data_IF_387743926843
#
_entry.id   IF_387743926843
#
_cell.length_a   1.000
_cell.length_b   1.000
_cell.length_c   1.000
_cell.angle_alpha   90.00
_cell.angle_beta   90.00
_cell.angle_gamma   90.00
#
_symmetry.space_group_name_H-M   'P 1'
#
loop_
_entity.id
_entity.type
_entity.pdbx_description
1 polymer ?
#
# COMPACT_ATOMS: atom_id res chain seq x y z
N UNK A 1 -24.27 -2.96 8.57
CA UNK A 1 -25.32 -3.75 8.17
C UNK A 1 -24.99 -4.77 6.56
N UNK A 2 -25.15 -6.07 7.48
CA UNK A 2 -24.88 -7.09 5.97
C UNK A 2 -26.10 -7.45 5.75
N UNK A 3 -25.80 -7.76 4.12
CA UNK A 3 -26.87 -7.41 3.08
C UNK A 3 -27.04 -9.39 2.87
N UNK A 4 -28.40 -9.86 2.48
CA UNK A 4 -28.90 -10.97 2.53
C UNK A 4 -27.79 -12.18 1.88
N UNK A 5 -26.68 -11.48 0.88
CA UNK A 5 -25.55 -12.16 0.17
C UNK A 5 -24.21 -12.17 0.77
N UNK A 6 -24.22 -11.42 2.17
CA UNK A 6 -22.70 -11.70 2.84
C UNK A 6 -22.52 -9.97 2.34
N UNK A 7 -22.55 -8.98 1.62
CA UNK A 7 -22.08 -8.07 1.53
C UNK A 7 -22.24 -7.10 2.88
N UNK A 8 -21.40 -6.50 3.35
CA UNK A 8 -20.98 -5.49 4.52
C UNK A 8 -21.18 -4.06 3.99
N UNK A 9 -22.29 -3.42 4.84
CA UNK A 9 -22.19 -1.98 4.32
C UNK A 9 -22.15 -0.92 5.67
N UNK A 10 -21.46 -0.12 5.43
CA UNK A 10 -20.71 0.99 6.14
C UNK A 10 -21.51 1.98 5.64
N UNK A 11 -22.40 3.14 6.40
CA UNK A 11 -23.10 3.95 5.77
C UNK A 11 -22.90 5.23 6.31
N UNK A 12 -22.54 6.73 6.77
CA UNK A 12 -22.21 7.27 7.20
C UNK A 12 -22.71 8.84 6.41
N UNK A 13 -23.23 9.54 6.91
CA UNK A 13 -23.32 11.64 6.71
C UNK A 13 -22.00 12.16 6.65
N UNK A 14 -21.37 12.51 6.20
CA UNK A 14 -19.88 13.07 6.59
C UNK A 14 -19.63 14.70 6.06
N UNK A 15 -21.22 15.32 5.45
CA UNK A 15 -21.16 16.33 5.59
C UNK A 15 -22.70 16.71 4.72
N UNK A 16 -22.84 18.10 4.30
CA UNK A 16 -24.17 18.37 3.86
C UNK A 16 -24.14 18.58 2.43
N UNK A 17 -22.13 18.50 1.77
CA UNK A 17 -21.90 19.12 0.13
C UNK A 17 -23.03 17.67 -0.49
N UNK A 18 -23.75 18.08 -1.77
CA UNK A 18 -24.21 17.12 -2.16
C UNK A 18 -23.95 16.29 -3.11
N UNK A 19 -22.58 15.83 -2.45
CA UNK A 19 -21.58 14.65 -3.43
C UNK A 19 -21.63 13.76 -2.04
N UNK A 20 -21.37 12.24 -2.97
CA UNK A 20 -21.40 11.09 -2.24
C UNK A 20 -20.20 10.55 -2.57
N UNK A 21 -19.40 9.44 -2.16
CA UNK A 21 -18.60 8.47 -2.36
C UNK A 21 -18.98 6.89 -2.12
N UNK A 22 -18.99 6.06 -2.67
CA UNK A 22 -19.05 4.65 -2.37
C UNK A 22 -17.70 4.15 -2.81
N UNK A 23 -17.22 3.55 -1.81
CA UNK A 23 -16.28 2.21 -2.15
C UNK A 23 -16.41 1.14 -1.85
N UNK A 24 -16.10 0.19 -3.00
CA UNK A 24 -16.16 -1.59 -2.97
C UNK A 24 -14.71 -1.56 -2.74
N UNK A 25 -14.86 -2.77 -1.57
CA UNK A 25 -14.02 -3.24 -1.42
C UNK A 25 -13.74 -5.03 -1.62
N UNK A 26 -13.27 -5.53 -2.68
CA UNK A 26 -13.36 -6.82 -2.95
C UNK A 26 -12.35 -7.27 -2.70
N UNK A 27 -12.38 -8.98 -2.29
CA UNK A 27 -10.73 -9.83 -1.85
C UNK A 27 -10.24 -10.15 -3.26
N UNK A 28 -9.05 -10.56 -3.09
CA UNK A 28 -8.26 -10.35 -4.40
C UNK A 28 -7.30 -9.24 -4.17
N UNK A 29 -6.24 -9.59 -4.03
CA UNK A 29 -5.49 -8.21 -4.02
C UNK A 29 -3.96 -9.32 -4.81
N UNK A 30 -2.81 -8.02 -4.72
CA UNK A 30 -1.40 -8.78 -5.77
C UNK A 30 -1.15 -10.36 -4.38
N UNK A 31 -1.64 -10.60 -3.46
CA UNK A 31 -1.47 -11.17 -2.55
C UNK A 31 -1.66 -12.84 -2.92
N UNK A 32 -2.96 -12.78 -3.52
CA UNK A 32 -3.61 -13.90 -4.24
C UNK A 32 -3.03 -13.95 -5.60
N UNK A 33 -2.01 -13.55 -6.33
CA UNK A 33 -1.39 -13.80 -7.44
C UNK A 33 -0.66 -14.89 -7.26
N UNK A 34 -0.47 -15.32 -8.87
CA UNK A 34 1.08 -16.52 -8.69
C UNK A 34 2.22 -15.44 -9.11
N UNK A 35 3.26 -15.98 -8.80
CA UNK A 35 4.84 -15.54 -9.42
C UNK A 35 4.30 -15.07 -10.76
N UNK A 36 4.25 -16.21 -11.51
CA UNK A 36 4.36 -16.03 -12.56
C UNK A 36 3.22 -15.22 -13.56
N UNK A 37 2.38 -14.93 -12.76
CA UNK A 37 1.31 -14.21 -12.90
C UNK A 37 0.90 -12.58 -12.40
N UNK A 38 1.99 -12.53 -11.48
CA UNK A 38 2.14 -11.60 -10.85
C UNK A 38 1.40 -10.07 -11.70
N UNK A 39 0.70 -9.33 -10.81
CA UNK A 39 0.32 -8.22 -11.66
C UNK A 39 -1.42 -8.15 -12.35
N UNK A 40 -1.60 -9.88 -11.97
CA UNK A 40 -3.19 -10.03 -12.55
C UNK A 40 -4.30 -9.33 -12.04
N UNK A 41 -3.98 -9.37 -10.81
CA UNK A 41 -5.05 -8.43 -9.77
C UNK A 41 -5.14 -7.07 -9.88
N UNK A 42 -3.64 -6.34 -10.20
CA UNK A 42 -3.61 -5.17 -11.06
C UNK A 42 -4.45 -4.83 -11.86
N UNK A 43 -4.07 -5.54 -12.94
CA UNK A 43 -4.70 -5.53 -14.36
C UNK A 43 -6.49 -5.75 -13.77
N UNK A 44 -6.23 -6.49 -13.34
CA UNK A 44 -8.04 -7.08 -12.99
C UNK A 44 -8.71 -5.87 -12.53
N UNK A 45 -8.00 -5.02 -11.67
CA UNK A 45 -8.97 -4.32 -11.54
C UNK A 45 -8.71 -2.47 -12.42
N UNK A 46 -7.58 -2.82 -12.67
CA UNK A 46 -7.27 -1.20 -14.10
C UNK A 46 -8.17 -1.77 -15.06
N UNK A 47 -8.61 -2.17 -15.48
CA UNK A 47 -8.56 -2.79 -16.51
C UNK A 47 -10.09 -3.08 -16.69
N UNK A 48 -11.46 -3.55 -15.50
CA UNK A 48 -12.51 -3.30 -15.13
C UNK A 48 -13.45 -2.22 -15.81
N UNK A 49 -13.00 -1.10 -15.83
CA UNK A 49 -14.09 0.02 -16.92
C UNK A 49 -13.78 0.43 -18.07
N UNK A 50 -12.78 -0.62 -18.64
CA UNK A 50 -12.83 -1.13 -20.42
C UNK A 50 -13.25 -1.75 -20.90
N UNK A 51 -14.76 -2.21 -20.20
CA UNK A 51 -15.88 -2.71 -20.85
C UNK A 51 -16.72 -3.94 -20.08
N UNK A 52 -17.98 -3.55 -20.06
CA UNK A 52 -19.03 -4.68 -19.20
C UNK A 52 -19.49 -5.36 -20.46
N UNK A 53 -20.32 -6.43 -19.87
CA UNK A 53 -21.52 -7.35 -20.73
C UNK A 53 -22.34 -6.16 -21.34
N UNK A 54 -22.51 -5.37 -20.75
CA UNK A 54 -23.46 -3.94 -21.70
C UNK A 54 -22.93 -2.87 -22.19
N UNK A 55 -21.95 -2.47 -21.84
CA UNK A 55 -21.06 -1.33 -21.78
C UNK A 55 -20.12 -1.22 -22.68
N UNK A 56 -19.53 -0.90 -23.74
CA UNK A 56 -18.48 -0.62 -24.18
C UNK A 56 -17.31 0.53 -23.11
N UNK A 57 -15.80 0.32 -23.16
CA UNK A 57 -15.25 1.46 -22.52
C UNK A 57 -15.59 2.93 -22.54
N UNK A 58 -16.17 3.52 -24.02
CA UNK A 58 -16.30 4.86 -24.29
C UNK A 58 -17.60 4.97 -23.42
N UNK A 59 -18.75 4.19 -23.77
CA UNK A 59 -19.95 3.91 -23.09
C UNK A 59 -19.52 4.40 -21.81
N UNK A 60 -19.20 4.12 -20.96
CA UNK A 60 -18.75 3.89 -19.64
C UNK A 60 -18.31 4.99 -19.01
N UNK A 61 -16.81 5.63 -19.82
CA UNK A 61 -16.25 6.79 -19.90
C UNK A 61 -17.64 8.03 -19.90
N UNK A 62 -18.40 8.24 -21.36
CA UNK A 62 -19.13 8.89 -21.74
C UNK A 62 -20.43 8.77 -20.51
N UNK A 63 -20.49 7.94 -19.82
CA UNK A 63 -21.79 7.81 -19.23
C UNK A 63 -21.75 8.61 -17.25
N UNK A 64 -20.20 8.06 -17.15
CA UNK A 64 -19.37 8.89 -16.03
C UNK A 64 -19.36 10.23 -15.85
N UNK A 65 -18.84 10.42 -17.25
CA UNK A 65 -18.74 11.99 -17.32
C UNK A 65 -20.04 13.03 -17.56
N UNK A 66 -20.98 12.04 -17.96
CA UNK A 66 -22.67 12.89 -18.01
C UNK A 66 -23.27 12.87 -16.81
N UNK A 67 -22.83 12.40 -15.82
CA UNK A 67 -23.24 12.07 -14.44
C UNK A 67 -22.54 13.03 -13.68
N UNK A 68 -21.51 13.54 -13.45
CA UNK A 68 -20.26 14.21 -13.27
C UNK A 68 -19.70 13.01 -11.88
N UNK A 69 -19.44 12.01 -12.56
CA UNK A 69 -18.86 11.16 -11.51
C UNK A 69 -17.70 10.55 -12.09
N UNK A 70 -16.38 10.04 -11.08
CA UNK A 70 -15.29 9.74 -11.11
C UNK A 70 -15.24 8.47 -10.71
N UNK A 71 -14.98 7.59 -11.31
CA UNK A 71 -14.28 6.31 -10.79
C UNK A 71 -12.58 6.09 -10.63
N UNK A 72 -12.17 5.15 -9.60
CA UNK A 72 -10.90 4.69 -9.38
C UNK A 72 -10.89 3.69 -9.18
N UNK A 73 -10.43 2.91 -9.81
CA UNK A 73 -10.09 1.17 -9.15
C UNK A 73 -8.61 0.65 -9.14
N UNK A 74 -8.12 -0.22 -8.32
CA UNK A 74 -6.52 -0.56 -7.58
C UNK A 74 -6.80 -1.45 -7.04
N UNK A 75 -5.78 -2.61 -7.29
CA UNK A 75 -5.96 -3.67 -6.40
C UNK A 75 -4.22 -2.95 -5.28
N UNK A 76 -4.79 -3.27 -4.13
CA UNK A 76 -3.93 -3.69 -2.84
C UNK A 76 -3.09 -4.84 -2.70
N UNK A 77 -2.55 -4.99 -2.14
CA UNK A 77 -1.66 -6.25 -1.39
C UNK A 77 -3.02 -7.22 -1.14
N UNK A 78 -4.18 -6.88 -0.36
CA UNK A 78 -4.51 -8.08 0.18
C UNK A 78 -6.15 -7.84 -0.36
N UNK A 79 -6.57 -7.09 -1.05
CA UNK A 79 -7.93 -6.72 -1.89
C UNK A 79 -7.76 -5.93 -3.01
N UNK A 80 -8.98 -5.47 -3.84
CA UNK A 80 -9.40 -4.88 -5.20
C UNK A 80 -10.23 -3.74 -4.31
N UNK A 81 -10.03 -2.24 -5.04
CA UNK A 81 -10.49 -1.20 -4.23
C UNK A 81 -11.38 -0.53 -5.40
N UNK A 82 -12.65 -0.27 -5.59
CA UNK A 82 -13.59 0.56 -6.82
C UNK A 82 -14.10 1.86 -6.11
N UNK A 83 -13.70 2.98 -6.21
CA UNK A 83 -13.91 4.23 -5.92
C UNK A 83 -14.62 5.53 -6.28
N UNK A 84 -16.30 5.28 -6.26
CA UNK A 84 -16.88 6.04 -7.27
C UNK A 84 -17.26 7.70 -5.97
N UNK A 85 -17.28 8.82 -6.73
CA UNK A 85 -17.69 9.88 -6.62
C UNK A 85 -18.50 10.34 -7.27
N UNK A 86 -19.81 10.76 -7.19
CA UNK A 86 -20.76 11.80 -7.71
C UNK A 86 -21.68 12.64 -7.33
N UNK A 87 -22.09 13.58 -7.64
CA UNK A 87 -23.07 14.50 -7.10
C UNK A 87 -24.47 13.22 -6.58
N UNK A 88 -24.84 13.84 -5.62
CA UNK A 88 -26.31 12.80 -4.76
C UNK A 88 -27.35 12.79 -5.60
N UNK A 89 -27.56 13.58 -6.88
CA UNK A 89 -28.96 13.49 -7.78
C UNK A 89 -28.32 12.54 -8.74
N UNK A 90 -27.40 12.04 -8.93
CA UNK A 90 -26.97 11.01 -9.98
C UNK A 90 -26.32 9.85 -9.44
N UNK A 91 -26.12 9.93 -8.07
CA UNK A 91 -25.77 8.86 -7.51
C UNK A 91 -26.01 7.42 -7.53
N UNK A 92 -27.13 7.06 -8.31
CA UNK A 92 -27.71 5.62 -8.13
C UNK A 92 -27.29 5.44 -9.77
N UNK A 93 -27.59 6.30 -10.35
CA UNK A 93 -27.31 5.87 -12.10
C UNK A 93 -25.78 5.57 -12.37
N UNK A 94 -24.74 6.72 -11.52
CA UNK A 94 -23.42 6.27 -11.17
C UNK A 94 -22.88 5.16 -10.48
N UNK A 95 -23.74 4.28 -9.38
CA UNK A 95 -23.90 3.43 -8.85
C UNK A 95 -24.26 2.25 -9.77
N UNK A 96 -25.11 1.99 -10.60
CA UNK A 96 -25.03 1.51 -11.84
C UNK A 96 -24.07 0.65 -12.82
N UNK A 97 -23.44 1.70 -13.44
CA UNK A 97 -22.26 1.61 -13.24
C UNK A 97 -21.21 1.22 -13.11
N UNK A 98 -20.62 1.85 -12.00
CA UNK A 98 -20.06 1.05 -10.93
C UNK A 98 -19.97 -0.56 -10.33
N UNK A 99 -21.28 -1.00 -10.37
CA UNK A 99 -22.14 -2.14 -9.83
C UNK A 99 -21.69 -3.12 -11.02
N UNK A 100 -22.27 -2.90 -12.72
CA UNK A 100 -21.71 -3.41 -13.94
C UNK A 100 -20.38 -3.63 -13.88
N UNK A 101 -19.46 -2.83 -13.58
CA UNK A 101 -18.06 -2.95 -13.73
C UNK A 101 -17.71 -4.27 -12.90
N UNK A 102 -18.10 -4.15 -11.36
CA UNK A 102 -17.45 -5.06 -10.39
C UNK A 102 -18.03 -6.50 -10.89
N UNK A 103 -19.27 -6.01 -11.20
CA UNK A 103 -20.17 -7.79 -11.59
C UNK A 103 -19.52 -8.77 -12.50
N UNK A 104 -19.78 -7.74 -13.60
CA UNK A 104 -19.34 -8.21 -15.88
C UNK A 104 -17.94 -7.52 -16.02
N UNK A 105 -17.09 -7.26 -15.59
CA UNK A 105 -16.14 -6.26 -16.67
C UNK A 105 -15.59 -7.52 -17.41
N UNK A 106 -15.16 -7.20 -18.98
CA UNK A 106 -15.16 -8.15 -20.10
C UNK A 106 -13.55 -8.15 -20.14
N UNK A 107 -12.44 -7.10 -19.89
CA UNK A 107 -11.51 -7.57 -20.27
C UNK A 107 -11.28 -7.27 -22.07
N UNK A 108 -11.25 -6.46 -22.67
CA UNK A 108 -11.42 -6.92 -23.96
C UNK A 108 -10.03 -6.58 -24.45
N UNK A 109 -9.61 -7.42 -25.41
CA UNK A 109 -8.59 -7.80 -25.52
C UNK A 109 -7.26 -7.00 -26.09
N UNK A 110 -8.00 -5.63 -26.76
CA UNK A 110 -7.21 -4.60 -27.49
C UNK A 110 -6.83 -3.79 -26.39
N UNK A 111 -7.53 -3.66 -24.94
CA UNK A 111 -7.25 -2.88 -23.51
C UNK A 111 -6.32 -3.84 -23.49
N UNK A 112 -6.43 -4.89 -22.84
CA UNK A 112 -5.50 -5.85 -22.33
C UNK A 112 -4.03 -5.36 -23.23
N UNK A 113 -3.70 -5.45 -24.14
CA UNK A 113 -2.47 -5.46 -25.13
C UNK A 113 -1.96 -3.96 -24.87
N UNK A 114 -2.82 -3.02 -25.03
CA UNK A 114 -2.20 -1.84 -25.15
C UNK A 114 -1.78 -1.45 -23.59
N UNK A 115 -2.77 -1.82 -22.15
CA UNK A 115 -2.35 -1.74 -21.23
C UNK A 115 -1.16 -2.85 -20.45
N UNK A 116 -0.80 -3.92 -21.17
CA UNK A 116 0.12 -4.39 -20.79
C UNK A 116 1.84 -3.99 -21.75
N UNK A 117 1.28 -3.24 -22.85
CA UNK A 117 2.68 -2.77 -23.14
C UNK A 117 2.74 -1.36 -22.12
N UNK A 118 1.92 -0.56 -22.23
CA UNK A 118 2.06 0.67 -21.37
C UNK A 118 2.51 0.39 -20.09
N UNK A 119 2.37 -0.83 -19.03
CA UNK A 119 2.72 -1.48 -17.87
C UNK A 119 4.08 -1.67 -17.88
N UNK A 120 4.70 -2.44 -19.03
CA UNK A 120 5.86 -2.94 -19.34
C UNK A 120 6.77 -1.48 -19.98
N UNK A 121 6.62 -0.62 -20.51
CA UNK A 121 7.27 0.38 -20.70
C UNK A 121 7.79 1.37 -19.35
N UNK A 122 6.38 1.30 -18.51
CA UNK A 122 6.19 1.85 -17.31
C UNK A 122 7.39 1.28 -16.06
N UNK A 123 7.33 0.25 -16.31
CA UNK A 123 8.03 -0.98 -15.49
C UNK A 123 9.62 -0.23 -15.96
N UNK A 124 10.18 -0.42 -17.20
CA UNK A 124 11.91 -0.58 -17.71
C UNK A 124 12.07 1.05 -17.42
N UNK A 125 11.28 2.24 -16.67
CA UNK A 125 11.43 3.48 -16.36
C UNK A 125 11.44 3.81 -15.27
N UNK A 126 10.75 2.76 -14.37
CA UNK A 126 10.79 2.31 -13.13
C UNK A 126 11.89 1.53 -12.68
N UNK A 127 12.14 1.16 -13.15
CA UNK A 127 13.84 0.57 -13.25
C UNK A 127 14.80 0.68 -12.95
N UNK A 128 15.13 2.10 -13.71
CA UNK A 128 16.10 3.02 -14.02
C UNK A 128 15.78 4.31 -13.08
N UNK A 129 14.59 4.33 -12.10
CA UNK A 129 15.11 5.07 -10.56
C UNK A 129 15.44 4.31 -9.21
N UNK A 130 16.28 5.09 -8.75
CA UNK A 130 17.25 4.14 -7.53
C UNK A 130 15.74 4.16 -6.72
N UNK A 131 14.79 4.88 -6.42
CA UNK A 131 13.68 5.35 -5.09
C UNK A 131 12.97 4.08 -5.22
N UNK A 132 12.00 4.03 -6.49
CA UNK A 132 11.48 3.19 -6.79
C UNK A 132 12.10 1.64 -6.93
N UNK A 133 13.21 1.37 -7.46
CA UNK A 133 13.72 0.00 -7.50
C UNK A 133 14.01 -0.16 -5.74
N UNK A 134 14.47 0.45 -5.27
CA UNK A 134 15.26 -0.12 -3.93
C UNK A 134 13.53 -0.97 -3.20
N UNK A 135 12.67 0.28 -3.47
CA UNK A 135 11.29 -0.21 -2.55
C UNK A 135 10.69 -1.57 -3.22
N UNK A 136 10.88 -1.98 -4.52
CA UNK A 136 10.83 -3.43 -5.06
C UNK A 136 12.07 -4.31 -4.73
N UNK A 137 12.94 -3.81 -4.57
CA UNK A 137 14.02 -4.83 -3.78
C UNK A 137 13.69 -5.47 -2.60
N UNK A 138 13.43 -4.27 -1.54
CA UNK A 138 13.25 -4.21 -0.25
C UNK A 138 12.10 -5.18 -0.09
N UNK A 139 10.65 -5.40 -0.57
CA UNK A 139 9.88 -6.36 -0.69
C UNK A 139 10.50 -7.31 -0.78
N UNK A 140 11.18 -7.75 -2.01
CA UNK A 140 11.15 -9.27 -2.05
C UNK A 140 12.77 -9.57 -1.10
N UNK A 141 13.30 -8.30 -0.60
CA UNK A 141 14.49 -9.43 0.38
C UNK A 141 13.71 -9.54 2.24
N UNK A 142 12.82 -8.92 2.51
CA UNK A 142 12.01 -8.79 3.10
C UNK A 142 10.88 -10.08 3.71
N UNK A 143 11.02 -10.55 2.62
CA UNK A 143 9.44 -11.55 2.51
C UNK A 143 9.41 -12.42 1.45
N UNK A 144 10.48 -12.45 0.60
CA UNK A 144 11.36 -13.68 -0.12
C UNK A 144 10.18 -14.18 -0.60
N UNK A 145 10.23 -15.45 -1.47
CA UNK A 145 9.21 -16.35 -1.89
C UNK A 145 7.69 -15.94 -1.43
N UNK A 146 7.70 -15.69 -0.50
CA UNK A 146 6.09 -15.50 0.29
C UNK A 146 4.96 -14.99 -0.53
N UNK A 147 3.75 -14.49 -0.24
CA UNK A 147 3.08 -13.41 -1.44
C UNK A 147 3.45 -12.06 -1.45
N UNK A 148 3.53 -11.42 0.13
CA UNK A 148 4.23 -10.35 -0.13
C UNK A 148 5.52 -9.51 -0.54
N UNK A 149 6.34 -11.33 -0.79
CA UNK A 149 7.67 -10.50 -1.90
C UNK A 149 7.55 -10.70 -2.89
N UNK A 150 6.26 -11.07 -3.56
CA UNK A 150 5.59 -10.65 -4.94
C UNK A 150 5.94 -9.54 -5.69
N UNK A 151 6.12 -8.69 -7.28
CA UNK A 151 5.84 -7.54 -7.48
C UNK A 151 4.32 -7.35 -7.46
N UNK A 152 4.03 -6.30 -6.65
CA UNK A 152 2.22 -6.08 -7.00
C UNK A 152 2.02 -5.88 -8.19
N UNK A 153 3.14 -5.05 -9.11
CA UNK A 153 3.02 -4.22 -10.47
C UNK A 153 3.03 -5.31 -11.34
N UNK A 154 3.69 -6.28 -10.68
CA UNK A 154 4.02 -7.45 -11.67
C UNK A 154 5.75 -7.19 -12.64
N UNK A 155 6.25 -8.61 -13.40
CA UNK A 155 7.51 -8.33 -13.85
C UNK A 155 7.00 -8.07 -15.21
N UNK A 156 8.26 -7.97 -16.10
CA UNK A 156 8.08 -8.19 -17.72
C UNK A 156 7.91 -9.30 -18.17
N UNK A 157 8.00 -10.00 -17.66
CA UNK A 157 7.80 -11.33 -18.20
C UNK A 157 6.26 -12.36 -17.22
N UNK A 158 6.08 -11.54 -16.27
CA UNK A 158 4.77 -12.05 -15.99
C UNK A 158 3.31 -11.53 -16.45
N UNK A 159 3.79 -9.86 -16.82
CA UNK A 159 2.86 -8.99 -17.69
C UNK A 159 2.62 -9.54 -18.82
N UNK A 160 3.93 -10.05 -19.67
CA UNK A 160 3.49 -10.42 -20.90
C UNK A 160 2.81 -11.93 -21.03
N UNK A 161 2.92 -12.80 -19.97
CA UNK A 161 2.37 -13.84 -19.45
C UNK A 161 0.48 -13.89 -19.40
N UNK A 162 0.17 -12.74 -18.87
CA UNK A 162 -0.92 -12.75 -18.15
C UNK A 162 -2.14 -12.84 -19.67
N UNK A 163 -3.00 -12.92 -19.81
CA UNK A 163 -4.09 -13.62 -20.72
C UNK A 163 -5.39 -12.90 -20.09
N UNK A 164 -6.01 -13.09 -20.57
CA UNK A 164 -7.74 -12.07 -20.84
C UNK A 164 -8.60 -13.12 -19.68
N UNK A 165 -8.37 -14.69 -19.95
CA UNK A 165 -8.80 -15.31 -19.29
C UNK A 165 -8.57 -14.96 -17.41
N UNK A 166 -7.14 -15.10 -17.27
CA UNK A 166 -6.39 -14.97 -16.41
C UNK A 166 -7.26 -13.96 -15.70
N UNK A 167 -7.47 -12.67 -16.15
CA UNK A 167 -8.27 -11.27 -15.52
C UNK A 167 -9.80 -12.29 -15.43
N UNK A 168 -10.68 -12.40 -16.12
CA UNK A 168 -11.53 -13.42 -15.58
C UNK A 168 -11.76 -13.89 -14.81
N UNK A 169 -10.58 -15.15 -14.85
CA UNK A 169 -10.67 -16.22 -13.38
C UNK A 169 -10.43 -15.57 -12.24
N UNK A 170 -9.45 -14.44 -12.19
CA UNK A 170 -9.29 -13.55 -11.10
C UNK A 170 -10.72 -12.89 -10.29
N UNK A 171 -11.01 -12.20 -11.52
CA UNK A 171 -12.74 -11.60 -11.16
C UNK A 171 -13.62 -12.52 -10.68
N UNK A 172 -13.69 -13.48 -10.98
CA UNK A 172 -14.34 -14.51 -11.19
C UNK A 172 -14.43 -15.56 -9.57
N UNK A 173 -13.24 -15.35 -8.99
CA UNK A 173 -12.74 -16.18 -7.92
C UNK A 173 -12.56 -15.10 -6.38
N UNK A 174 -12.12 -14.47 -6.80
CA UNK A 174 -11.77 -13.51 -5.88
C UNK A 174 -13.03 -12.44 -5.41
N UNK A 175 -13.43 -11.70 -6.74
CA UNK A 175 -14.66 -10.91 -6.40
C UNK A 175 -15.92 -11.23 -5.85
N UNK A 176 -16.24 -11.75 -4.60
CA UNK A 176 -16.81 -12.60 -4.10
C UNK A 176 -17.78 -12.33 -3.09
N UNK A 177 -19.33 -11.55 -3.18
CA UNK A 177 -20.20 -11.06 -2.38
C UNK A 177 -19.91 -11.33 -1.39
N UNK A 178 -20.26 -12.44 -0.37
CA UNK A 178 -19.88 -12.65 0.95
C UNK A 178 -18.45 -12.23 1.65
N UNK A 179 -17.66 -12.06 1.11
CA UNK A 179 -16.35 -11.05 1.65
C UNK A 179 -16.04 -9.77 0.72
N UNK A 180 -17.00 -9.25 0.75
CA UNK A 180 -16.99 -7.90 -0.06
C UNK A 180 -17.44 -7.04 1.11
N UNK A 181 -17.10 -5.37 1.10
CA UNK A 181 -17.40 -4.89 1.66
C UNK A 181 -17.76 -3.08 1.06
N UNK A 182 -18.45 -2.57 1.29
CA UNK A 182 -19.40 -1.53 1.08
C UNK A 182 -19.16 -0.16 2.09
N UNK A 183 -18.90 0.97 1.81
CA UNK A 183 -18.81 2.24 2.29
C UNK A 183 -19.22 3.16 2.04
N UNK A 184 -20.08 3.69 1.76
CA UNK A 184 -21.18 5.05 1.24
C UNK A 184 -20.98 6.65 2.06
N UNK A 185 -20.55 6.79 1.83
CA UNK A 185 -20.34 8.47 3.13
C UNK A 185 -20.40 9.86 1.78
N UNK A 186 -20.60 11.13 2.67
CA UNK A 186 -21.01 11.88 1.90
C UNK A 186 -22.50 12.55 2.53
N UNK A 187 -22.78 13.77 1.26
CA UNK A 187 -24.04 14.50 1.70
C UNK A 187 -25.27 13.72 1.29
N UNK A 188 -24.56 12.27 1.98
CA UNK A 188 -26.93 11.15 1.39
C UNK A 188 -26.78 11.01 3.14
N UNK A 189 -28.19 10.36 3.45
CA UNK A 189 -28.85 10.11 4.34
C UNK A 189 -28.18 8.62 4.65
N UNK A 190 -27.47 7.92 5.78
CA UNK A 190 -27.18 6.35 5.80
C UNK A 190 -28.53 5.50 5.33
N UNK A 191 -29.86 5.46 5.37
CA UNK A 191 -30.67 4.58 4.94
C UNK A 191 -30.67 4.72 3.61
N UNK A 192 -30.39 5.61 2.73
CA UNK A 192 -30.75 6.03 1.52
C UNK A 192 -29.80 5.48 0.85
N UNK A 193 -28.13 5.30 1.57
CA UNK A 193 -27.14 4.76 1.02
C UNK A 193 -27.07 3.24 1.35
N UNK A 194 -27.67 2.81 2.59
CA UNK A 194 -27.38 1.45 2.41
C UNK A 194 -28.49 0.71 1.62
N UNK A 195 -29.92 1.56 1.19
CA UNK A 195 -30.85 0.54 0.79
C UNK A 195 -30.43 0.88 -0.72
N UNK A 196 -29.42 1.86 -1.48
CA UNK A 196 -28.77 1.69 -2.90
C UNK A 196 -27.62 0.76 -2.99
N UNK A 197 -26.72 0.75 -1.75
CA UNK A 197 -25.69 -0.65 -2.10
C UNK A 197 -26.98 -1.95 -1.80
N UNK A 198 -28.12 -2.01 -1.21
CA UNK A 198 -28.84 -3.33 -1.40
C UNK A 198 -29.43 -3.29 -2.74
N UNK A 199 -29.62 -2.07 -3.60
CA UNK A 199 -30.30 -2.28 -5.00
C UNK A 199 -29.39 -2.38 -5.78
N UNK A 200 -28.13 -2.09 -5.74
CA UNK A 200 -26.82 -2.38 -6.76
C UNK A 200 -26.31 -4.16 -6.81
N UNK A 201 -26.45 -4.20 -5.72
CA UNK A 201 -25.01 -5.14 -5.02
C UNK A 201 -26.10 -6.72 -4.58
N UNK A 202 -27.29 -6.76 -4.01
CA UNK A 202 -28.01 -7.34 -2.90
C UNK A 202 -28.18 -8.40 -3.98
N UNK A 203 -28.65 -8.32 -4.97
CA UNK A 203 -28.83 -9.49 -5.72
C UNK A 203 -27.38 -10.22 -6.12
N UNK A 204 -26.32 -9.91 -6.22
CA UNK A 204 -25.19 -10.22 -6.90
C UNK A 204 -24.89 -11.12 -6.25
N UNK A 205 -24.59 -12.62 -6.85
CA UNK A 205 -24.19 -14.22 -6.56
C UNK A 205 -23.24 -14.52 -7.37
N UNK A 206 -22.68 -15.41 -6.91
CA UNK A 206 -21.52 -16.13 -7.20
C UNK A 206 -21.69 -17.62 -7.05
N UNK A 207 -21.56 -18.60 -7.87
CA UNK A 207 -22.02 -19.68 -8.25
C UNK A 207 -21.31 -20.80 -7.31
N UNK A 208 -19.87 -20.52 -6.96
CA UNK A 208 -18.90 -21.16 -6.11
C UNK A 208 -18.63 -20.03 -4.83
N UNK A 209 -18.05 -21.25 -3.55
CA UNK A 209 -17.97 -20.38 -2.37
C UNK A 209 -16.71 -19.49 -2.52
N UNK A 210 -16.57 -18.07 -1.49
CA UNK A 210 -15.51 -17.36 -1.44
C UNK A 210 -13.72 -18.51 -1.46
N UNK A 211 -12.84 -18.02 -2.29
CA UNK A 211 -11.88 -18.60 -1.59
C UNK A 211 -11.32 -18.38 -0.53
N UNK A 212 -10.57 -19.14 0.23
CA UNK A 212 -9.54 -18.36 1.14
C UNK A 212 -8.43 -17.79 0.57
N UNK A 213 -8.12 -16.38 1.36
CA UNK A 213 -6.72 -16.13 0.99
C UNK A 213 -5.85 -16.81 1.54
N UNK A 214 -4.48 -16.53 0.77
CA UNK A 214 -2.70 -17.16 1.61
C UNK A 214 -3.40 -17.00 3.06
N UNK A 215 -2.96 -17.83 3.89
CA UNK A 215 -3.24 -17.96 5.84
C UNK A 215 -1.81 -17.16 5.97
N UNK A 216 -0.94 -17.33 5.13
CA UNK A 216 0.48 -16.51 5.94
C UNK A 216 0.99 -15.61 4.67
N UNK A 217 0.45 -14.31 3.84
CA UNK A 217 0.93 -14.17 2.89
C UNK A 217 2.52 -13.65 3.57
N UNK A 218 2.80 -12.88 4.70
CA UNK A 218 4.13 -12.48 5.06
C UNK A 218 5.21 -13.49 4.82
N UNK A 219 4.63 -14.91 5.25
CA UNK A 219 5.81 -16.07 5.21
C UNK A 219 6.36 -15.87 6.62
N UNK A 220 7.43 -17.19 6.70
CA UNK A 220 8.49 -16.80 7.65
C UNK A 220 9.44 -15.32 7.80
N UNK A 221 10.06 -15.06 9.19
CA UNK A 221 10.99 -13.71 8.80
C UNK A 221 12.31 -14.36 7.77
N UNK A 222 12.68 -13.74 7.24
CA UNK A 222 13.78 -14.11 5.76
C UNK A 222 15.11 -13.37 6.96
N UNK A 223 16.16 -14.14 6.70
CA UNK A 223 17.55 -13.79 7.05
C UNK A 223 17.71 -11.86 7.09
N UNK A 224 18.35 -11.52 7.87
CA UNK A 224 18.61 -9.78 7.64
C UNK A 224 19.96 -9.69 6.29
N UNK A 225 19.04 -8.89 5.65
CA UNK A 225 20.14 -8.61 4.41
C UNK A 225 20.54 -7.22 4.05
N UNK A 226 21.46 -7.13 3.90
CA UNK A 226 22.38 -5.74 3.27
C UNK A 226 22.52 -5.92 1.85
N UNK A 227 21.77 -5.29 0.62
CA UNK A 227 21.31 -5.24 -0.80
C UNK A 227 21.96 -3.98 -1.28
N UNK A 228 22.83 -3.98 -1.79
CA UNK A 228 23.12 -2.82 -2.79
C UNK A 228 22.73 -3.40 -4.20
N UNK A 229 21.87 -2.61 -5.18
CA UNK A 229 22.07 -2.60 -6.15
C UNK A 229 22.88 -1.66 -7.26
N UNK A 230 23.88 -2.29 -7.67
CA UNK A 230 24.94 -1.36 -8.96
C UNK A 230 24.12 -0.84 -9.99
N UNK A 231 24.17 0.28 -10.00
CA UNK A 231 23.67 1.40 -11.01
C UNK A 231 24.47 2.75 -11.14
N UNK A 232 25.43 2.20 -11.96
CA UNK A 232 26.52 3.58 -12.21
C UNK A 232 26.10 4.71 -12.87
N UNK A 233 24.85 4.15 -13.75
CA UNK A 233 24.49 5.98 -14.35
C UNK A 233 23.64 6.79 -13.75
N UNK A 234 23.08 5.95 -12.11
CA UNK A 234 22.45 6.71 -11.36
C UNK A 234 22.99 8.48 -10.79
N UNK A 235 22.40 9.07 -10.79
CA UNK A 235 23.00 10.27 -10.49
C UNK A 235 22.98 10.81 -8.66
N UNK A 236 22.03 9.76 -8.11
CA UNK A 236 22.27 9.84 -6.87
C UNK A 236 21.44 8.31 -6.43
N UNK A 237 21.95 8.38 -5.26
CA UNK A 237 21.58 6.82 -4.68
C UNK A 237 20.13 7.29 -3.66
N UNK A 238 19.28 5.90 -4.08
CA UNK A 238 18.51 6.07 -2.80
C UNK A 238 18.96 4.81 -1.55
N UNK A 239 18.69 5.18 -0.29
CA UNK A 239 18.65 4.81 0.63
C UNK A 239 17.27 3.86 0.96
N UNK A 240 17.18 2.62 1.42
CA UNK A 240 15.82 2.16 2.44
C UNK A 240 16.24 1.07 3.51
N UNK A 241 15.80 1.69 4.52
CA UNK A 241 16.38 1.00 5.83
C UNK A 241 14.58 0.26 6.24
N UNK A 242 14.77 -0.83 6.19
CA UNK A 242 13.68 -1.14 7.07
C UNK A 242 13.20 -2.29 8.00
N UNK A 243 12.28 -2.80 9.04
CA UNK A 243 12.48 -3.86 9.71
C UNK A 243 10.86 -4.06 9.79
N UNK A 244 10.53 -5.51 9.63
CA UNK A 244 9.18 -5.66 10.18
C UNK A 244 8.56 -5.83 11.06
N UNK A 245 7.19 -4.96 11.54
CA UNK A 245 6.58 -4.82 12.22
C UNK A 245 5.42 -5.36 12.53
N UNK A 246 4.41 -4.49 13.43
CA UNK A 246 3.15 -5.56 13.60
C UNK A 246 2.39 -4.98 12.75
N UNK A 247 1.03 -5.75 12.89
CA UNK A 247 0.13 -5.83 12.16
C UNK A 247 -0.91 -4.76 12.66
N UNK A 248 -2.34 -4.04 12.48
CA UNK A 248 -2.55 -2.78 13.24
C UNK A 248 -3.45 -3.33 13.97
N UNK A 249 -3.84 -4.69 14.17
CA UNK A 249 -4.62 -4.83 15.57
C UNK A 249 -3.69 -5.61 16.98
N UNK A 250 -2.62 -5.31 16.69
CA UNK A 250 -1.86 -5.60 17.95
C UNK A 250 -2.11 -4.17 18.88
N UNK A 251 -1.65 -4.65 19.69
CA UNK A 251 -2.20 -3.61 21.02
C UNK A 251 -1.12 -2.61 20.90
N UNK A 252 0.05 -2.53 20.91
CA UNK A 252 1.61 -1.83 21.04
C UNK A 252 1.24 -1.05 19.31
N UNK A 253 0.45 -1.07 18.54
CA UNK A 253 0.56 -0.87 17.29
C UNK A 253 0.11 0.96 17.40
N UNK A 254 -0.44 1.22 18.13
CA UNK A 254 -0.59 3.44 18.28
C UNK A 254 0.62 3.51 18.93
N UNK A 255 1.32 2.45 19.72
CA UNK A 255 2.55 3.37 20.55
C UNK A 255 3.94 2.89 19.43
N UNK A 256 3.86 1.71 18.45
CA UNK A 256 5.06 2.20 17.51
C UNK A 256 4.71 3.24 16.47
N UNK A 257 3.60 3.93 15.99
CA UNK A 257 2.49 4.55 15.42
C UNK A 257 3.44 6.14 15.67
N UNK A 258 3.20 6.10 17.54
CA UNK A 258 3.66 7.70 17.64
C UNK A 258 5.39 7.65 17.75
N UNK A 259 5.77 6.40 18.30
CA UNK A 259 7.18 6.24 17.85
C UNK A 259 7.98 6.79 16.40
N UNK A 260 7.44 5.85 15.62
CA UNK A 260 7.67 6.62 14.41
C UNK A 260 7.31 8.03 13.58
N UNK A 261 5.96 8.66 14.06
CA UNK A 261 5.67 9.66 13.92
C UNK A 261 7.49 10.52 14.65
N UNK A 262 7.91 10.40 15.70
CA UNK A 262 9.09 11.32 16.20
C UNK A 262 10.55 10.59 15.24
N UNK A 263 10.39 9.51 15.03
CA UNK A 263 11.71 9.71 14.11
C UNK A 263 11.41 9.42 12.78
N UNK A 264 10.52 9.74 11.73
CA UNK A 264 10.62 10.61 10.39
C UNK A 264 9.46 10.59 9.79
N UNK A 265 8.26 11.02 10.67
CA UNK A 265 6.68 11.39 10.73
C UNK A 265 7.12 12.85 10.39
N UNK A 266 6.66 13.32 9.11
CA UNK A 266 6.78 14.45 8.29
C UNK A 266 8.42 15.59 8.61
N UNK A 267 8.87 16.80 8.16
CA UNK A 267 9.47 17.37 7.99
C UNK A 267 9.95 17.96 9.68
N UNK A 268 9.41 17.13 10.44
CA UNK A 268 9.85 17.92 12.14
C UNK A 268 10.41 16.39 12.78
N UNK A 269 10.28 15.23 12.21
CA UNK A 269 10.84 14.24 12.50
C UNK A 269 12.69 14.36 12.67
N UNK A 270 12.72 13.42 13.03
CA UNK A 270 14.38 12.74 13.45
C UNK A 270 15.04 12.76 12.51
N UNK A 271 15.10 11.85 11.57
CA UNK A 271 15.71 11.68 10.33
C UNK A 271 15.60 13.00 9.28
N UNK A 272 14.33 13.57 8.72
CA UNK A 272 14.89 15.17 8.57
C UNK A 272 15.16 15.81 9.15
N UNK A 273 15.49 16.19 10.60
CA UNK A 273 16.75 17.03 11.00
C UNK A 273 18.27 16.32 10.77
N UNK A 274 18.60 15.31 11.06
CA UNK A 274 19.63 14.82 11.40
C UNK A 274 20.24 14.92 9.98
N UNK A 275 19.47 14.11 8.75
CA UNK A 275 19.74 14.50 7.35
C UNK A 275 19.48 15.85 6.94
N UNK A 276 18.79 16.30 6.53
CA UNK A 276 18.36 17.43 5.73
C UNK A 276 18.98 18.52 6.13
N UNK A 277 18.51 18.73 8.01
CA UNK A 277 18.73 20.32 8.20
C UNK A 277 20.18 20.06 8.96
N UNK A 278 21.17 19.03 9.47
CA UNK A 278 22.13 19.35 10.11
C UNK A 278 23.21 18.95 9.02
N UNK A 279 23.08 18.15 8.25
CA UNK A 279 23.71 17.63 7.20
C UNK A 279 23.71 17.89 5.60
N UNK A 280 22.58 18.66 5.34
CA UNK A 280 22.29 18.67 3.79
C UNK A 280 22.72 17.82 3.04
N UNK A 281 22.47 16.25 3.56
CA UNK A 281 22.92 15.06 2.76
C UNK A 281 21.70 14.71 1.95
N UNK A 282 20.37 15.04 1.69
CA UNK A 282 19.40 15.12 1.27
C UNK A 282 18.10 15.91 1.16
N UNK A 283 17.19 15.81 0.29
CA UNK A 283 16.13 17.11 0.36
C UNK A 283 15.24 16.63 1.55
N UNK A 284 15.04 15.40 1.71
CA UNK A 284 14.35 14.73 2.85
C UNK A 284 14.48 13.65 3.29
N UNK A 285 14.31 13.01 4.73
CA UNK A 285 14.19 11.52 5.00
C UNK A 285 12.78 11.31 6.23
N UNK A 286 12.68 10.16 5.53
CA UNK A 286 11.01 10.27 6.38
C UNK A 286 10.82 8.84 6.46
N UNK A 287 10.19 8.60 7.60
CA UNK A 287 9.72 7.28 7.93
C UNK A 287 8.31 6.33 8.09
N UNK A 288 8.07 5.43 7.87
CA UNK A 288 6.53 5.02 7.40
C UNK A 288 6.12 3.68 7.63
N UNK A 289 5.00 3.32 7.91
CA UNK A 289 4.40 2.26 7.62
C UNK A 289 3.64 1.90 6.53
N UNK A 290 3.87 0.69 6.42
CA UNK A 290 2.83 -0.12 4.65
C UNK A 290 2.51 -1.50 5.86
N UNK A 291 1.28 -0.97 6.15
CA UNK A 291 0.65 -2.08 6.79
C UNK A 291 -0.31 -2.96 5.50
N UNK A 292 -0.07 -4.29 6.65
CA UNK A 292 -0.89 -5.51 5.66
C UNK A 292 -2.27 -6.11 6.25
N UNK A 293 -2.63 -7.27 5.71
CA UNK A 293 -3.99 -7.41 6.72
C UNK A 293 -3.03 -8.31 8.02
N UNK A 294 -1.61 -9.45 7.58
CA UNK A 294 -1.30 -9.76 9.19
C UNK A 294 0.04 -9.53 9.82
N UNK A 295 0.50 -7.71 8.57
CA UNK A 295 1.90 -7.37 9.08
C UNK A 295 1.90 -6.28 8.98
N UNK A 296 3.07 -5.50 9.22
CA UNK A 296 3.40 -4.12 8.57
C UNK A 296 4.81 -4.16 8.14
N UNK A 297 5.18 -3.51 7.80
CA UNK A 297 7.22 -2.59 7.91
C UNK A 297 6.77 -1.33 8.35
N UNK A 298 7.64 -1.05 8.90
CA UNK A 298 8.50 0.27 9.46
C UNK A 298 9.57 0.59 8.54
N UNK A 299 10.03 1.56 7.29
CA UNK A 299 10.50 1.86 6.61
C UNK A 299 11.20 3.49 6.62
N UNK A 300 12.84 3.53 6.50
CA UNK A 300 13.25 4.54 6.47
C UNK A 300 13.37 4.71 4.96
N UNK A 301 13.25 6.22 4.58
CA UNK A 301 14.01 6.12 3.12
C UNK A 301 14.44 7.68 2.60
N UNK A 302 15.48 7.71 1.90
CA UNK A 302 15.91 9.06 1.28
C UNK A 302 16.80 9.20 0.04
N UNK A 303 16.78 9.95 -0.40
CA UNK A 303 17.22 9.59 -1.61
C UNK A 303 18.76 11.19 -1.43
N UNK A 304 19.92 10.38 -1.93
CA UNK A 304 21.40 11.51 -1.41
C UNK A 304 22.64 10.96 -2.68
N UNK A 305 23.22 11.90 -2.99
CA UNK A 305 24.58 11.94 -3.57
C UNK A 305 24.85 10.31 -2.97
N UNK A 306 25.60 9.64 -4.49
CA UNK A 306 25.68 8.30 -4.58
C UNK A 306 27.61 8.35 -3.12
N UNK A 307 28.28 9.21 -2.99
CA UNK A 307 29.29 9.63 -1.99
C UNK A 307 28.85 9.66 -0.74
N UNK A 308 27.22 9.20 -0.07
CA UNK A 308 26.66 9.66 1.20
C UNK A 308 25.87 8.39 1.20
N UNK A 309 25.99 8.12 0.47
CA UNK A 309 24.80 6.63 0.87
C UNK A 309 24.98 5.66 2.33
N UNK A 310 26.10 5.54 2.35
CA UNK A 310 26.82 4.74 3.50
C UNK A 310 26.23 5.55 4.94
N UNK A 311 26.70 6.76 4.53
CA UNK A 311 26.95 7.77 5.94
C UNK A 311 25.04 7.80 6.10
N UNK A 312 24.40 8.29 5.14
CA UNK A 312 22.79 8.29 5.22
C UNK A 312 22.77 6.94 5.99
N UNK A 313 22.91 5.71 5.57
CA UNK A 313 22.17 4.21 5.67
C UNK A 313 22.99 3.72 7.46
N UNK A 314 23.77 4.69 7.91
CA UNK A 314 24.39 4.86 8.96
C UNK A 314 23.74 5.88 10.27
N UNK A 315 22.79 6.84 9.32
CA UNK A 315 21.90 8.05 9.98
C UNK A 315 20.89 6.61 10.55
N UNK A 316 20.51 6.19 9.52
CA UNK A 316 18.92 5.26 9.65
C UNK A 316 19.36 4.42 10.96
N UNK A 317 20.39 3.42 10.46
CA UNK A 317 20.69 2.49 12.23
C UNK A 317 20.77 3.26 13.79
N UNK A 318 21.65 4.20 13.35
CA UNK A 318 21.69 5.06 14.89
C UNK A 318 20.53 5.56 14.78
N UNK A 319 19.56 6.06 14.38
CA UNK A 319 18.00 6.66 15.01
C UNK A 319 17.02 5.20 15.09
N UNK A 320 17.57 4.33 14.31
CA UNK A 320 16.49 3.51 15.24
C UNK A 320 16.79 2.46 16.33
N UNK A 321 18.67 3.35 16.77
CA UNK A 321 18.68 2.45 17.86
C UNK A 321 18.46 3.48 19.31
N UNK A 322 18.00 4.98 18.41
CA UNK A 322 18.04 5.98 19.40
C UNK A 322 16.58 5.92 19.75
N UNK A 323 15.95 5.64 19.02
CA UNK A 323 14.36 5.60 19.09
C UNK A 323 14.33 4.51 19.68
N UNK A 324 14.81 3.54 20.75
CA UNK A 324 14.83 2.22 21.15
C UNK A 324 15.02 2.79 22.53
N UNK A 325 16.45 3.58 22.91
CA UNK A 325 17.30 3.56 23.84
C UNK A 325 17.24 5.22 24.59
N UNK A 326 16.38 5.73 23.78
CA UNK A 326 16.64 7.31 24.40
C UNK A 326 15.42 7.50 25.11
N UNK A 327 15.10 7.66 26.22
CA UNK A 327 14.00 8.33 26.48
C UNK A 327 13.18 9.29 25.60
N UNK A 328 11.89 8.77 25.34
CA UNK A 328 10.84 10.75 24.78
C UNK A 328 10.39 11.22 25.90
N UNK A 329 10.34 12.07 25.82
CA UNK A 329 10.12 13.17 26.47
C UNK A 329 8.53 13.20 26.05
N UNK A 330 7.30 13.74 26.91
CA UNK A 330 5.98 14.06 26.74
C UNK A 330 5.78 14.98 26.08
N UNK A 331 6.08 16.37 26.49
CA UNK A 331 5.91 17.06 25.42
C UNK A 331 6.74 17.48 23.68
N UNK A 332 7.22 15.89 23.31
CA UNK A 332 7.82 15.88 22.18
C UNK A 332 6.30 14.82 21.75
N UNK A 333 5.95 13.72 22.34
CA UNK A 333 4.69 13.24 21.83
C UNK A 333 3.34 13.92 22.03
N UNK A 334 3.04 14.97 22.72
CA UNK A 334 1.87 15.51 22.35
C UNK A 334 2.47 16.22 21.26
N UNK A 335 3.36 16.83 20.66
CA UNK A 335 3.07 17.38 19.43
C UNK A 335 3.29 16.49 18.41
N UNK A 336 3.49 15.12 18.53
CA UNK A 336 3.44 14.10 17.52
C UNK A 336 1.86 13.48 17.56
N UNK A 337 1.27 13.52 18.32
CA UNK A 337 -0.08 13.17 18.48
C UNK A 337 -1.06 14.33 18.06
N UNK A 338 -0.87 15.60 18.21
CA UNK A 338 -1.89 16.19 17.32
C UNK A 338 -1.13 16.38 15.68
N UNK A 339 -0.20 16.57 15.90
CA UNK A 339 0.55 15.89 13.98
C UNK A 339 -0.36 14.93 13.57
N UNK A 340 -0.11 14.04 14.04
CA UNK A 340 -1.13 12.58 13.54
C UNK A 340 -2.37 12.61 13.61
N UNK A 341 -3.41 13.18 14.76
CA UNK A 341 -4.59 13.46 14.72
C UNK A 341 -5.09 14.34 14.29
N UNK A 342 -4.45 15.35 13.86
CA UNK A 342 -4.93 16.64 12.63
C UNK A 342 -4.75 15.94 11.63
N UNK A 343 -3.46 15.14 10.85
CA UNK A 343 -3.35 14.75 9.88
C UNK A 343 -4.80 13.85 9.49
N UNK A 344 -5.04 12.67 10.58
CA UNK A 344 -5.72 11.99 10.16
C UNK A 344 -7.58 12.82 10.25
N UNK A 345 -7.54 13.48 11.03
CA UNK A 345 -9.17 14.37 11.33
C UNK A 345 -9.03 15.14 9.48
N UNK A 346 -8.09 15.80 9.23
CA UNK A 346 -8.31 16.12 7.55
C UNK A 346 -8.70 15.27 6.34
N UNK A 347 -8.09 13.79 6.67
CA UNK A 347 -8.88 12.77 5.68
C UNK A 347 -10.00 12.40 5.95
N UNK A 348 -10.28 12.32 7.01
CA UNK A 348 -11.62 11.93 7.88
C UNK A 348 -12.93 13.43 7.08
N UNK A 349 -12.48 14.69 6.58
CA UNK A 349 -13.36 15.59 5.96
C UNK A 349 -14.06 15.15 4.61
N UNK A 350 -13.49 14.54 4.23
CA UNK A 350 -13.61 14.60 2.57
C UNK A 350 -14.20 12.73 2.74
N UNK A 351 -15.24 12.55 2.09
CA UNK A 351 -16.29 11.63 1.40
C UNK A 351 -14.93 10.48 1.30
N UNK A 352 -14.01 10.68 0.42
CA UNK A 352 -13.75 9.38 0.05
C UNK A 352 -12.21 9.13 0.91
N UNK A 353 -11.34 10.04 1.68
CA UNK A 353 -10.50 9.89 2.81
C UNK A 353 -11.34 9.44 3.80
N UNK A 354 -12.39 9.54 4.43
CA UNK A 354 -13.48 8.81 5.37
C UNK A 354 -13.32 7.12 5.01
N UNK A 355 -13.63 7.06 3.21
CA UNK A 355 -14.23 5.70 2.86
C UNK A 355 -12.58 4.86 2.87
N UNK A 356 -11.38 5.21 2.73
CA UNK A 356 -10.18 5.08 2.73
C UNK A 356 -9.89 4.60 3.82
N UNK A 357 -10.32 5.38 5.10
CA UNK A 357 -9.73 4.97 6.39
C UNK A 357 -10.73 3.58 6.61
N UNK A 358 -11.89 3.99 6.44
CA UNK A 358 -12.74 2.55 6.55
C UNK A 358 -12.33 1.31 6.23
N UNK A 359 -12.58 1.31 4.84
CA UNK A 359 -12.36 0.15 3.85
C UNK A 359 -10.62 -0.34 4.11
N UNK A 360 -9.59 0.83 4.82
CA UNK A 360 -8.41 0.01 5.07
C UNK A 360 -8.60 -0.88 6.36
N UNK A 361 -9.15 -0.58 7.62
CA UNK A 361 -9.86 -0.91 8.60
C UNK A 361 -10.38 -2.12 8.41
N UNK A 362 -11.41 -2.26 7.36
CA UNK A 362 -12.32 -3.12 7.53
C UNK A 362 -11.17 -4.55 6.57
N UNK A 363 -10.37 -4.18 5.58
CA UNK A 363 -9.63 -4.87 5.64
C UNK A 363 -8.61 -5.84 6.23
N UNK A 364 -8.24 -4.97 7.06
CA UNK A 364 -7.46 -5.61 8.27
C UNK A 364 -8.38 -6.02 9.27
N UNK A 365 -9.53 -6.80 9.37
CA UNK A 365 -10.27 -6.75 10.03
C UNK A 365 -10.70 -6.33 11.49
N UNK A 366 -10.69 -5.16 11.54
CA UNK A 366 -10.54 -4.37 12.34
C UNK A 366 -12.54 -3.75 12.48
N UNK A 367 -13.09 -3.34 13.26
CA UNK A 367 -14.26 -2.65 13.23
C UNK A 367 -14.00 -0.90 13.01
N UNK A 368 -14.88 -0.55 11.89
CA UNK A 368 -15.40 0.66 11.56
C UNK A 368 -15.05 1.78 12.43
N UNK A 369 -15.48 1.25 13.36
CA UNK A 369 -15.78 2.19 14.71
C UNK A 369 -14.59 2.38 15.15
N UNK A 370 -13.25 1.79 14.83
CA UNK A 370 -11.71 2.46 15.11
C UNK A 370 -11.58 3.82 14.53
N UNK A 371 -12.36 3.95 13.43
CA UNK A 371 -11.78 5.15 13.09
C UNK A 371 -12.32 6.68 13.90
N UNK A 372 -13.49 6.49 14.65
CA UNK A 372 -13.73 7.65 15.55
C UNK A 372 -12.78 7.47 16.62
N UNK A 373 -11.77 6.29 17.36
CA UNK A 373 -11.39 5.95 18.12
C UNK A 373 -9.69 6.70 18.04
N UNK A 374 -9.22 6.84 17.11
CA UNK A 374 -7.74 7.04 16.36
C UNK A 374 -6.98 8.01 17.81
N UNK A 375 -7.90 8.95 17.74
CA UNK A 375 -7.06 10.29 17.96
C UNK A 375 -7.02 9.86 19.97
N UNK A 376 -8.13 9.21 20.67
CA UNK A 376 -8.31 8.75 21.89
C UNK A 376 -7.22 7.73 22.05
N UNK A 377 -6.83 6.34 20.91
CA UNK A 377 -5.60 5.72 21.43
C UNK A 377 -4.32 6.14 21.36
N UNK A 378 -3.99 7.60 20.32
CA UNK A 378 -3.19 7.86 20.20
C UNK A 378 -2.58 8.29 21.89
N UNK A 379 -3.91 9.45 22.34
CA UNK A 379 -3.98 9.96 24.02
C UNK A 379 -3.64 9.23 24.60
N UNK A 380 -3.89 8.11 24.81
CA UNK A 380 -3.79 7.21 25.74
C UNK A 380 -2.26 6.28 26.05
N UNK A 381 -1.62 6.74 25.20
CA UNK A 381 0.01 6.19 24.98
C UNK A 381 0.89 7.11 25.72
N UNK A 382 1.55 6.37 26.47
CA UNK A 382 2.86 6.89 27.41
C UNK A 382 3.91 7.06 26.78
N UNK A 383 4.70 7.75 27.08
CA UNK A 383 6.21 8.56 26.65
C UNK A 383 6.81 6.65 26.65
N UNK A 384 6.39 5.83 28.02
CA UNK A 384 7.34 4.89 28.02
C UNK A 384 6.65 3.01 27.32
N UNK A 385 5.39 3.72 26.87
CA UNK A 385 4.99 2.66 25.60
C UNK A 385 5.54 2.76 24.21
N UNK A 386 5.43 4.07 24.15
CA UNK A 386 6.23 4.51 22.80
C UNK A 386 7.98 3.90 22.57
N UNK A 387 8.40 4.14 23.65
CA UNK A 387 9.87 3.53 23.88
C UNK A 387 9.93 2.14 23.85
N UNK A 388 8.67 1.81 24.84
CA UNK A 388 9.13 -0.21 24.97
C UNK A 388 8.44 -0.55 23.39
N UNK A 389 8.00 -0.17 22.92
CA UNK A 389 7.06 -0.46 21.38
C UNK A 389 8.68 -0.70 20.81
N UNK A 390 9.44 1.10 20.55
CA UNK A 390 9.94 1.25 19.54
C UNK A 390 11.57 0.45 20.05
N UNK A 391 12.04 -0.02 21.40
CA UNK A 391 13.35 -0.64 21.77
C UNK A 391 12.90 -2.57 21.21
N UNK A 392 11.17 -2.79 21.14
CA UNK A 392 11.20 -4.08 20.94
C UNK A 392 11.23 -4.28 19.31
N UNK A 393 10.71 -3.58 18.62
CA UNK A 393 10.20 -3.54 17.56
C UNK A 393 10.33 -2.57 16.24
N UNK A 394 12.02 -1.85 16.93
CA UNK A 394 12.64 -0.59 15.52
C UNK A 394 14.42 -1.20 16.36
N UNK A 395 14.69 -2.97 15.89
CA UNK A 395 16.03 -2.98 15.95
C UNK A 395 17.07 -3.17 14.85
N UNK A 396 18.02 -1.65 14.82
CA UNK A 396 19.02 -2.03 14.35
C UNK A 396 19.45 -2.77 13.12
N UNK A 397 19.70 -4.03 14.31
CA UNK A 397 20.27 -5.75 14.19
C UNK A 397 19.57 -6.11 12.70
N UNK A 398 18.28 -5.94 12.96
CA UNK A 398 16.98 -6.97 12.01
C UNK A 398 16.59 -5.94 10.89
N UNK A 399 17.23 -4.73 10.78
CA UNK A 399 17.03 -3.74 9.52
C UNK A 399 17.74 -4.57 8.27
N UNK A 400 16.66 -4.61 7.52
CA UNK A 400 17.04 -4.81 6.30
C UNK A 400 17.39 -3.67 5.31
N UNK A 401 18.84 -3.25 4.79
CA UNK A 401 19.35 -2.49 4.05
C UNK A 401 19.56 -2.50 2.50
N UNK A 402 18.57 -1.69 1.92
CA UNK A 402 18.50 -1.65 0.29
C UNK A 402 19.42 -0.43 -0.34
N UNK A 403 20.27 0.13 -0.44
CA UNK A 403 21.25 1.26 -1.65
C UNK A 403 20.88 0.93 -2.86
N UNK A 404 20.52 2.09 -3.88
CA UNK A 404 20.19 1.49 -5.08
C UNK A 404 21.00 2.70 -5.46
N UNK A 405 22.28 2.98 -6.51
CA UNK A 405 23.23 3.79 -6.61
C UNK A 405 24.47 3.07 -7.16
N UNK A 406 25.19 4.04 -7.83
CA UNK A 406 26.88 4.26 -7.70
C UNK A 406 27.83 3.57 -6.78
N UNK A 407 27.67 1.75 -6.83
CA UNK A 407 28.06 1.34 -5.81
C UNK A 407 29.59 1.57 -5.72
N UNK A 408 30.55 1.74 -6.31
CA UNK A 408 31.82 2.04 -5.81
C UNK A 408 32.12 3.66 -5.45
N UNK A 409 31.03 4.45 -5.72
CA UNK A 409 31.54 5.57 -4.66
C UNK A 409 30.84 5.39 -3.47
N UNK A 410 30.52 3.88 -2.68
CA UNK A 410 30.34 3.97 -1.14
C UNK A 410 30.72 2.49 -0.75
N UNK A 411 30.43 1.71 -1.08
CA UNK A 411 30.96 0.47 -0.90
C UNK A 411 31.60 -0.25 0.27
N UNK A 412 33.02 0.64 -0.08
CA UNK A 412 34.07 0.37 0.97
C UNK A 412 33.66 0.88 2.14
N UNK A 413 32.81 2.16 2.96
CA UNK A 413 32.92 2.58 3.79
C UNK A 413 31.55 1.65 4.19
N UNK A 414 30.52 1.30 3.39
CA UNK A 414 29.29 0.84 3.53
C UNK A 414 29.76 -0.98 4.47
N UNK A 415 30.99 -1.59 3.94
CA UNK A 415 31.45 -2.73 4.34
C UNK A 415 31.53 -2.31 5.88
N UNK A 416 32.47 -1.34 5.96
CA UNK A 416 32.54 -0.93 7.45
C UNK A 416 31.52 -1.34 8.42
N UNK A 417 30.50 -0.70 8.10
CA UNK A 417 29.09 -0.71 8.82
C UNK A 417 28.49 -2.04 8.76
N UNK A 418 28.42 -2.73 7.32
CA UNK A 418 27.67 -3.84 6.99
C UNK A 418 28.67 -5.62 6.33
N UNK A 419 29.34 -5.87 6.68
CA UNK A 419 30.54 -6.33 6.34
C UNK A 419 30.22 -7.64 5.21
N UNK A 420 28.71 -7.86 5.33
CA UNK A 420 27.83 -9.19 4.48
C UNK A 420 27.30 -8.56 3.28
N UNK A 421 27.41 -7.17 2.95
CA UNK A 421 26.74 -6.56 2.16
C UNK A 421 26.73 -7.26 0.62
N UNK A 422 25.26 -7.90 -0.15
CA UNK A 422 25.20 -8.24 -1.21
C UNK A 422 25.64 -7.15 -2.39
N UNK A 423 26.58 -7.10 -3.41
CA UNK A 423 26.33 -5.85 -4.43
C UNK A 423 25.98 -7.07 -5.50
N UNK A 424 24.68 -6.01 -5.94
CA UNK A 424 24.51 -7.27 -7.36
C UNK A 424 24.10 -5.99 -8.74
N UNK A 425 24.31 -5.88 -10.02
CA UNK A 425 24.63 -4.97 -10.89
C UNK A 425 22.65 -4.87 -11.49
N UNK A 426 22.29 -3.86 -11.78
CA UNK A 426 21.14 -3.60 -12.00
C UNK A 426 20.53 -3.77 -13.30
N UNK A 427 21.55 -4.03 -13.75
CA UNK A 427 21.75 -4.64 -15.74
C UNK A 427 21.66 -6.11 -15.25
N UNK A 428 20.50 -6.62 -15.85
CA UNK A 428 20.22 -8.15 -15.48
C UNK A 428 19.05 -8.68 -14.31
N UNK A 429 18.87 -7.81 -13.14
CA UNK A 429 18.03 -8.01 -12.25
C UNK A 429 16.78 -8.71 -12.37
N UNK A 430 16.44 -9.61 -12.08
CA UNK A 430 15.31 -10.52 -11.65
C UNK A 430 14.64 -10.32 -10.69
N UNK A 431 13.57 -9.33 -10.44
CA UNK A 431 12.71 -9.11 -9.49
C UNK A 431 11.38 -10.13 -9.03
N UNK A 432 11.80 -11.41 -10.19
CA UNK A 432 10.75 -12.26 -9.69
C UNK A 432 11.30 -13.26 -8.77
N UNK A 433 12.43 -13.44 -8.48
CA UNK A 433 13.20 -14.52 -7.12
C UNK A 433 14.02 -14.17 -6.57
N UNK A 434 13.72 -14.13 -4.95
CA UNK A 434 14.58 -13.25 -4.25
C UNK A 434 16.30 -13.75 -3.99
N UNK A 435 16.44 -14.55 -4.96
CA UNK A 435 18.08 -14.51 -5.51
C UNK A 435 18.39 -13.72 -6.17
N UNK A 436 17.23 -12.87 -7.17
CA UNK A 436 18.01 -12.09 -7.82
C UNK A 436 18.17 -12.59 -9.52
N UNK A 437 17.53 -13.97 -9.40
CA UNK A 437 18.63 -14.38 -10.55
C UNK A 437 19.95 -14.36 -10.79
N UNK A 438 20.65 -14.55 -9.49
CA UNK A 438 21.54 -14.95 -8.83
C UNK A 438 21.86 -16.47 -8.86
N UNK A 439 22.21 -17.14 -10.12
CA UNK A 439 22.63 -18.84 -10.06
C UNK A 439 24.05 -18.95 -9.22
N UNK A 440 23.55 -19.88 -8.30
CA UNK A 440 24.45 -20.09 -6.84
C UNK A 440 25.39 -21.28 -7.15
#
# INVERSE_FOLDING_TARGET
QTLSNGIEVVAAQTGDVPIATMTVLVPGGASTDSREKAGVAQFAAQLADQGTADMSAQEIAARLESLGASLSANAGRDGTFFSLTAPVANFEAAGEVLSGIVRSAQYPQAELDRERKRAIDGLLVEMKDPGELAGKVASLVMYGDAPYGSQSGGTSESLAAITREDLIEHRQTWWHPSETKIIVSGGIAPAQATGLAQSLFGDWTVGAPAPTPPADPAGDAQPVRTVVIDMPEAGQAAVYAAVRAIPRDDERYYALELANAVLGGGSSGRLFEEIRTKRSLSYGAYSGFADRADDAVLAASAQTKNETADEVAQIFLDEFARLGTEPLDEALLDRRRLYLGGSYARRLESSSGFNSIVAGLMQQGLEPAEAARYADRLGQVTPRQAGAAAQELVDPDKATIVIVGHAAEFIDDLRAIRPDVEVIPAEGLDLSSADFGLEG
#
